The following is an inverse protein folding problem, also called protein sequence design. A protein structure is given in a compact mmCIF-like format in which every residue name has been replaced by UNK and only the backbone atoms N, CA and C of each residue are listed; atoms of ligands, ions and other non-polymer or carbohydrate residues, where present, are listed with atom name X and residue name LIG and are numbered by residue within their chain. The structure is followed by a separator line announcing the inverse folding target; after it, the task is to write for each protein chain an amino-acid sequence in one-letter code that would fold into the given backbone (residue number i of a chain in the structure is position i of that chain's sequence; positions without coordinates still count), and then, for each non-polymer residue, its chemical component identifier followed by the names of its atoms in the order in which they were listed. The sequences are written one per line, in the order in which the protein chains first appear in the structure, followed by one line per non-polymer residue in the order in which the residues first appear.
data_IF_785995001685
#
_entry.id   IF_785995001685
#
_cell.length_a   1.000
_cell.length_b   1.000
_cell.length_c   1.000
_cell.angle_alpha   90.00
_cell.angle_beta   90.00
_cell.angle_gamma   90.00
#
_symmetry.space_group_name_H-M   'P 1'
#
loop_
_entity.id
_entity.type
_entity.pdbx_description
1 polymer ?
#
# COMPACT_ATOMS: atom_id res chain seq x y z
N UNK A 1 12.35 -27.95 7.58
CA UNK A 1 10.85 -26.58 7.17
C UNK A 1 9.99 -26.09 8.55
N UNK A 2 10.74 -24.57 8.94
CA UNK A 2 9.73 -24.40 10.03
C UNK A 2 8.85 -23.33 9.23
N UNK A 3 7.72 -23.69 9.94
CA UNK A 3 6.77 -22.75 9.93
C UNK A 3 6.83 -21.76 11.58
N UNK A 4 6.70 -20.60 10.85
CA UNK A 4 6.42 -19.86 12.23
C UNK A 4 5.13 -18.82 11.70
N UNK A 5 4.32 -18.94 12.59
CA UNK A 5 2.88 -17.90 12.60
C UNK A 5 2.80 -17.66 14.12
N UNK A 6 3.74 -16.19 14.33
CA UNK A 6 3.72 -15.68 15.15
C UNK A 6 3.97 -13.91 14.87
N UNK A 7 2.61 -13.36 15.16
CA UNK A 7 2.41 -11.67 14.97
C UNK A 7 3.72 -11.10 13.71
N UNK A 8 3.10 -10.54 12.65
CA UNK A 8 3.16 -9.86 11.49
C UNK A 8 4.86 -9.22 11.79
N UNK A 9 5.98 -9.86 12.01
CA UNK A 9 6.92 -9.39 11.92
C UNK A 9 7.72 -9.42 10.47
N UNK A 10 7.06 -8.98 9.94
CA UNK A 10 7.76 -8.71 8.08
C UNK A 10 8.90 -8.85 8.02
N UNK A 11 9.92 -9.08 8.05
CA UNK A 11 11.36 -9.23 7.87
C UNK A 11 11.64 -8.30 6.29
N UNK A 12 12.36 -6.84 7.31
CA UNK A 12 12.21 -5.95 6.53
C UNK A 12 12.84 -6.40 4.76
N UNK A 13 13.42 -7.51 4.67
CA UNK A 13 13.85 -8.03 3.02
C UNK A 13 12.43 -8.37 2.00
N UNK A 14 11.65 -9.19 2.92
CA UNK A 14 9.87 -9.44 2.39
C UNK A 14 9.44 -7.97 2.30
N UNK A 15 9.16 -6.69 3.19
CA UNK A 15 8.44 -5.72 3.15
C UNK A 15 9.78 -5.10 1.90
N UNK A 16 10.49 -5.24 1.47
CA UNK A 16 11.05 -4.49 0.37
C UNK A 16 10.46 -4.96 -1.28
N UNK A 17 10.18 -6.67 -1.09
CA UNK A 17 10.09 -7.09 -2.30
C UNK A 17 8.54 -6.72 -2.67
N UNK A 18 7.69 -6.81 -1.19
CA UNK A 18 6.15 -6.69 -1.92
C UNK A 18 5.91 -5.07 -2.05
N UNK A 19 6.85 -3.83 -1.48
CA UNK A 19 6.46 -2.95 -1.88
C UNK A 19 7.16 -2.42 -3.07
N UNK A 20 7.82 -3.19 -3.97
CA UNK A 20 8.44 -3.27 -5.28
C UNK A 20 7.17 -3.82 -6.17
N UNK A 21 7.26 -5.16 -5.97
CA UNK A 21 5.82 -5.65 -6.29
C UNK A 21 4.45 -4.83 -6.11
N UNK A 22 4.12 -4.23 -5.47
CA UNK A 22 3.16 -3.22 -4.78
C UNK A 22 3.57 -1.64 -6.14
N UNK A 23 4.70 -1.27 -5.99
CA UNK A 23 4.72 -0.17 -6.43
C UNK A 23 4.25 -0.47 -8.22
N UNK A 24 5.05 -1.34 -8.78
CA UNK A 24 5.04 -1.76 -9.87
C UNK A 24 3.91 -2.03 -10.22
N UNK A 25 3.05 -2.71 -9.75
CA UNK A 25 1.46 -3.37 -9.78
C UNK A 25 0.59 -2.11 -9.58
N UNK A 26 0.96 -1.25 -8.92
CA UNK A 26 -0.08 0.01 -8.89
C UNK A 26 0.69 1.57 -9.28
N UNK A 27 1.37 0.87 -10.08
CA UNK A 27 2.08 2.73 -10.34
C UNK A 27 0.80 3.15 -11.17
N UNK A 28 0.15 2.55 -12.12
CA UNK A 28 -1.29 3.43 -12.70
C UNK A 28 -2.05 4.25 -11.71
N UNK A 29 -2.66 3.50 -10.82
CA UNK A 29 -2.83 3.90 -9.42
C UNK A 29 -2.40 5.54 -8.85
N UNK A 30 -0.97 5.69 -9.02
CA UNK A 30 -0.51 6.71 -8.95
C UNK A 30 -0.18 7.61 -9.48
N UNK A 31 -0.67 6.94 -10.93
CA UNK A 31 -1.10 8.31 -11.83
C UNK A 31 -2.51 8.55 -12.08
N UNK A 32 -3.13 8.25 -11.06
CA UNK A 32 -4.56 8.45 -10.91
C UNK A 32 -5.56 7.64 -11.69
N UNK A 33 -4.95 6.52 -12.36
CA UNK A 33 -6.02 5.27 -13.18
C UNK A 33 -6.70 4.69 -12.01
N UNK A 34 -7.34 3.35 -13.12
CA UNK A 34 -8.44 2.68 -11.52
C UNK A 34 -6.79 1.28 -11.51
N UNK A 35 -7.11 0.60 -10.50
CA UNK A 35 -6.19 -0.42 -10.17
C UNK A 35 -6.47 -1.51 -10.81
N UNK A 36 -5.38 -2.04 -11.39
CA UNK A 36 -5.52 -3.27 -12.23
C UNK A 36 -5.98 -4.70 -10.77
N UNK A 37 -6.23 -5.71 -11.39
CA UNK A 37 -6.43 -7.00 -10.13
C UNK A 37 -5.36 -7.59 -9.24
N UNK A 38 -4.32 -7.32 -10.12
CA UNK A 38 -2.85 -7.58 -9.38
C UNK A 38 -2.64 -6.33 -8.39
N UNK A 39 -3.50 -4.97 -8.60
CA UNK A 39 -3.16 -3.95 -7.49
C UNK A 39 -3.57 -3.89 -6.56
N UNK A 40 -4.79 -4.42 -6.99
CA UNK A 40 -6.20 -4.79 -5.45
C UNK A 40 -5.51 -6.26 -4.92
N UNK A 41 -4.86 -7.30 -5.52
CA UNK A 41 -4.63 -8.52 -4.55
C UNK A 41 -3.17 -7.59 -3.53
N UNK A 42 -2.19 -7.19 -4.18
CA UNK A 42 -1.34 -6.14 -3.12
C UNK A 42 -1.87 -4.89 -2.56
N UNK A 43 -2.89 -4.37 -2.42
CA UNK A 43 -3.68 -3.72 -1.83
C UNK A 43 -4.36 -4.60 -1.13
N UNK A 44 -4.83 -5.85 -0.78
CA UNK A 44 -5.31 -6.67 -0.26
C UNK A 44 -4.29 -6.82 0.85
N UNK A 45 -3.35 -7.45 0.28
CA UNK A 45 -2.26 -8.36 1.44
C UNK A 45 -1.19 -7.73 1.77
N UNK A 46 -0.89 -6.62 1.67
CA UNK A 46 0.40 -5.81 2.01
C UNK A 46 0.04 -5.25 3.44
N UNK A 47 1.24 -5.01 3.96
CA UNK A 47 0.73 -4.76 5.38
C UNK A 47 1.41 -3.29 5.31
N UNK A 48 0.56 -2.42 5.97
CA UNK A 48 0.90 -1.17 6.05
C UNK A 48 2.69 -0.38 6.27
N UNK A 49 2.67 -1.11 7.45
CA UNK A 49 4.39 -1.05 7.73
C UNK A 49 5.38 -1.43 6.65
N UNK A 50 4.98 -2.06 6.13
CA UNK A 50 5.83 -2.36 5.07
C UNK A 50 5.48 -1.22 3.61
N UNK A 51 4.38 -0.80 3.15
CA UNK A 51 4.33 0.43 2.43
C UNK A 51 4.44 1.72 2.69
N UNK A 52 3.99 2.11 3.58
CA UNK A 52 4.23 3.35 4.34
C UNK A 52 5.86 4.13 4.71
N UNK A 53 7.00 3.48 4.86
CA UNK A 53 8.18 3.87 4.52
C UNK A 53 8.43 4.00 3.00
N UNK A 54 7.71 3.31 1.89
CA UNK A 54 8.08 3.66 0.48
C UNK A 54 7.56 4.92 0.40
N UNK A 55 6.17 5.53 1.06
CA UNK A 55 5.45 6.32 0.39
C UNK A 55 6.42 7.48 0.65
N UNK A 56 7.15 8.31 -0.25
CA UNK A 56 8.17 9.06 0.73
C UNK A 56 7.41 10.80 -0.23
N UNK A 57 7.98 12.04 0.19
CA UNK A 57 7.28 13.11 -0.68
C UNK A 57 7.18 13.53 -2.08
N UNK A 58 8.08 13.35 -2.80
CA UNK A 58 7.67 12.84 -3.79
C UNK A 58 6.47 12.41 -4.68
N UNK A 59 6.51 10.80 -3.92
CA UNK A 59 5.39 10.22 -4.71
C UNK A 59 3.84 10.90 -3.81
N UNK A 60 4.37 11.00 -2.54
CA UNK A 60 2.66 11.46 -1.82
C UNK A 60 2.27 13.06 -3.01
N UNK A 61 3.21 13.82 -3.33
CA UNK A 61 3.04 14.78 -3.99
C UNK A 61 2.20 14.53 -5.56
N UNK A 62 2.24 13.42 -5.88
CA UNK A 62 1.43 12.61 -7.20
C UNK A 62 0.39 12.08 -7.10
N UNK A 63 -0.20 11.65 -5.81
CA UNK A 63 -1.31 10.91 -5.32
C UNK A 63 -2.43 11.52 -5.00
N UNK A 64 -3.57 11.58 -5.34
CA UNK A 64 -4.79 12.64 -4.89
C UNK A 64 -5.60 11.40 -4.06
N UNK A 65 -5.58 11.96 -2.73
CA UNK A 65 -5.96 11.07 -1.34
C UNK A 65 -7.41 10.70 -1.30
N UNK A 66 -8.50 11.35 -2.05
CA UNK A 66 -9.71 10.72 -1.97
C UNK A 66 -10.03 9.75 -3.09
N UNK A 67 -8.88 10.17 -4.58
CA UNK A 67 -8.85 8.94 -5.61
C UNK A 67 -8.49 7.64 -4.47
N UNK A 68 -7.56 7.83 -3.89
CA UNK A 68 -6.74 6.53 -3.15
C UNK A 68 -7.71 5.80 -2.00
N UNK A 69 -8.55 6.72 -1.35
CA UNK A 69 -9.22 5.95 -0.27
C UNK A 69 -10.03 5.26 -1.25
N UNK A 70 -10.86 5.72 -2.42
CA UNK A 70 -11.95 5.26 -3.53
C UNK A 70 -11.40 3.80 -3.79
N UNK A 71 -9.91 3.70 -4.02
CA UNK A 71 -9.28 3.11 -4.59
C UNK A 71 -9.46 1.36 -3.97
N UNK A 72 -8.74 1.55 -2.46
CA UNK A 72 -8.75 0.80 -1.35
C UNK A 72 -9.88 0.77 -1.06
N UNK A 73 -10.78 0.94 -1.12
CA UNK A 73 -12.04 0.91 -0.83
C UNK A 73 -12.77 -0.41 -1.78
N UNK A 74 -12.56 0.63 -2.89
CA UNK A 74 -13.18 -0.34 -4.46
C UNK A 74 -12.42 -1.84 -4.17
N UNK A 75 -10.71 -1.77 -3.81
CA UNK A 75 -10.29 -3.09 -3.75
C UNK A 75 -10.28 -3.70 -2.18
N UNK A 76 -11.04 -3.40 -1.89
CA UNK A 76 -12.18 -3.92 -0.28
C UNK A 76 -11.49 -3.74 1.12
N UNK A 77 -10.12 -2.87 0.97
CA UNK A 77 -9.20 -2.86 2.28
C UNK A 77 -10.13 -1.73 2.84
N UNK A 78 -10.25 -1.50 4.19
CA UNK A 78 -10.81 -0.81 5.10
C UNK A 78 -9.43 0.63 5.37
N UNK A 79 -9.60 1.95 5.34
CA UNK A 79 -8.57 2.54 5.99
C UNK A 79 -8.72 3.22 6.84
N UNK A 80 -7.95 2.65 8.15
CA UNK A 80 -8.60 3.60 9.42
C UNK A 80 -8.57 5.37 9.33
N UNK A 81 -9.21 5.57 9.75
CA UNK A 81 -9.19 7.05 10.29
C UNK A 81 -8.24 8.03 11.05
N UNK A 82 -7.83 9.03 10.49
CA UNK A 82 -6.63 10.00 10.52
C UNK A 82 -5.22 9.16 10.78
N UNK A 83 -5.61 8.42 9.62
CA UNK A 83 -3.86 7.27 9.54
C UNK A 83 -3.12 8.00 8.49
N UNK A 84 -1.92 8.17 8.88
CA UNK A 84 -0.58 8.62 8.32
C UNK A 84 0.24 7.51 8.13
N UNK A 85 0.63 7.59 6.81
CA UNK A 85 1.42 6.45 5.70
C UNK A 85 2.61 6.89 5.18
N UNK A 86 3.81 7.59 6.15
CA UNK A 86 4.76 7.66 5.47
C UNK A 86 4.63 9.51 5.22
N UNK A 87 4.38 10.10 3.66
CA UNK A 87 3.97 11.32 4.19
C UNK A 87 2.94 11.67 3.39
N UNK A 88 2.03 10.54 3.24
CA UNK A 88 0.48 10.49 2.90
C UNK A 88 -0.57 10.77 4.26
N UNK A 89 -1.59 11.37 4.16
CA UNK A 89 -2.07 11.70 5.27
C UNK A 89 -3.86 10.88 4.60
N UNK A 90 -4.53 10.18 5.47
CA UNK A 90 -5.73 9.94 4.99
C UNK A 90 -6.84 10.17 6.37
N UNK A 91 -7.62 11.31 6.42
CA UNK A 91 -8.48 11.80 7.16
C UNK A 91 -9.61 10.52 7.63
#
# INVERSE_FOLDING_TARGET
MARVVEGEELSPSQCKQERQLGINSCKAVVFGQPASPACCQRIRVSHWESVCPAVNPKLAALIDINKAIKILQTCGRKVPHHFKCGSLYFP
#
